data_IF_172181091507
#
_entry.id   IF_172181091507
#
_cell.length_a   1.000
_cell.length_b   1.000
_cell.length_c   1.000
_cell.angle_alpha   90.00
_cell.angle_beta   90.00
_cell.angle_gamma   90.00
#
_symmetry.space_group_name_H-M   'P 1'
#
loop_
_entity.id
_entity.type
_entity.pdbx_description
1 polymer ?
#
# COMPACT_ATOMS: atom_id res chain seq x y z
N UNK A 1 31.06 -5.66 -1.58
CA UNK A 1 31.06 -6.08 -0.24
C UNK A 1 31.74 -7.77 -0.44
N UNK A 2 32.99 -8.17 0.52
CA UNK A 2 32.93 -9.88 0.97
C UNK A 2 31.60 -10.30 1.35
N UNK A 3 31.64 -11.82 0.46
CA UNK A 3 30.39 -12.55 1.10
C UNK A 3 30.05 -12.88 2.44
N UNK A 4 31.24 -12.88 3.15
CA UNK A 4 30.94 -13.38 4.73
C UNK A 4 30.16 -12.15 5.36
N UNK A 5 30.68 -10.72 4.93
CA UNK A 5 30.07 -9.46 5.54
C UNK A 5 28.90 -9.50 5.27
N UNK A 6 28.45 -9.91 3.70
CA UNK A 6 27.09 -9.76 3.77
C UNK A 6 25.86 -10.52 4.56
N UNK A 7 26.47 -11.62 4.53
CA UNK A 7 25.82 -12.74 5.60
C UNK A 7 25.82 -11.89 6.98
N UNK A 8 26.77 -12.02 7.28
CA UNK A 8 26.19 -11.19 9.19
C UNK A 8 25.55 -10.59 8.99
N UNK A 9 25.91 -8.96 7.95
CA UNK A 9 24.88 -8.16 8.17
C UNK A 9 23.45 -8.37 7.80
N UNK A 10 22.72 -9.25 6.91
CA UNK A 10 21.61 -9.62 7.08
C UNK A 10 21.23 -10.83 7.69
N UNK A 11 22.44 -11.55 8.81
CA UNK A 11 21.78 -12.40 9.86
C UNK A 11 21.51 -11.20 10.88
N UNK A 12 22.12 -10.69 11.13
CA UNK A 12 21.86 -9.43 12.24
C UNK A 12 20.75 -8.72 12.35
N UNK A 13 20.42 -8.31 10.58
CA UNK A 13 18.86 -7.38 10.70
C UNK A 13 18.14 -8.04 11.27
N UNK A 14 17.64 -9.57 10.51
CA UNK A 14 16.62 -10.20 11.23
C UNK A 14 16.95 -10.95 12.24
N UNK A 15 17.90 -10.83 13.40
CA UNK A 15 17.82 -11.40 14.29
C UNK A 15 18.16 -10.69 15.65
N UNK A 16 18.98 -9.40 15.63
CA UNK A 16 19.23 -8.58 16.31
C UNK A 16 19.10 -6.92 15.90
N UNK A 17 18.33 -6.73 14.79
CA UNK A 17 17.94 -5.56 14.80
C UNK A 17 16.88 -4.83 15.72
N UNK A 18 17.28 -3.38 16.15
CA UNK A 18 15.52 -3.20 17.07
C UNK A 18 14.74 -2.43 15.60
N UNK A 19 15.08 -2.73 14.56
CA UNK A 19 14.47 -2.36 13.46
C UNK A 19 12.88 -3.48 13.30
N UNK A 20 13.86 -4.43 12.73
CA UNK A 20 13.47 -5.78 12.59
C UNK A 20 12.14 -6.11 13.67
N UNK A 21 12.58 -6.19 14.73
CA UNK A 21 11.77 -6.39 16.27
C UNK A 21 11.10 -5.49 16.25
N UNK A 22 10.92 -4.27 16.18
CA UNK A 22 9.76 -3.51 15.89
C UNK A 22 9.01 -3.34 15.09
N UNK A 23 9.26 -3.64 13.52
CA UNK A 23 8.62 -4.08 12.63
C UNK A 23 7.86 -5.55 13.15
N UNK A 24 8.32 -6.30 13.78
CA UNK A 24 7.23 -7.73 14.09
C UNK A 24 6.52 -7.50 15.14
N UNK A 25 6.58 -6.35 16.01
CA UNK A 25 5.93 -6.05 16.93
C UNK A 25 4.51 -5.39 16.16
N UNK A 26 5.21 -4.83 15.23
CA UNK A 26 3.66 -3.70 14.92
C UNK A 26 2.98 -4.91 14.25
N UNK A 27 3.72 -5.44 13.46
CA UNK A 27 2.62 -6.86 13.24
C UNK A 27 1.72 -7.78 13.81
N UNK A 28 1.98 -7.39 15.39
CA UNK A 28 0.66 -8.13 15.73
C UNK A 28 -0.22 -7.01 16.56
N UNK A 29 -0.77 -6.23 15.24
CA UNK A 29 -1.57 -5.58 15.87
C UNK A 29 -3.33 -5.63 15.29
N UNK A 30 -3.57 -5.66 16.21
CA UNK A 30 -4.87 -6.37 16.48
C UNK A 30 -6.36 -6.60 15.22
N UNK A 31 -6.23 -5.24 14.65
CA UNK A 31 -6.93 -5.30 13.47
C UNK A 31 -5.59 -5.55 11.86
N UNK A 32 -5.55 -6.48 11.73
CA UNK A 32 -4.38 -6.59 10.63
C UNK A 32 -4.88 -6.11 8.97
N UNK A 33 -6.20 -5.94 8.67
CA UNK A 33 -6.77 -5.32 7.65
C UNK A 33 -6.79 -4.19 7.78
N UNK A 34 -6.98 -3.17 8.79
CA UNK A 34 -6.71 -2.47 9.40
C UNK A 34 -5.64 -1.13 8.95
N UNK A 35 -4.47 -2.35 9.23
CA UNK A 35 -3.08 -1.30 9.18
C UNK A 35 -2.22 -1.76 8.22
N UNK A 36 -1.58 -0.93 8.07
CA UNK A 36 -0.54 -0.33 6.78
C UNK A 36 0.57 -0.54 7.50
N UNK A 37 2.12 -1.16 7.12
CA UNK A 37 3.46 -0.46 7.94
C UNK A 37 4.05 -0.47 6.26
N UNK A 38 4.74 0.84 6.36
CA UNK A 38 6.24 0.45 5.52
C UNK A 38 7.56 0.61 6.33
N UNK A 39 8.28 -0.32 5.77
CA UNK A 39 9.74 -0.81 6.47
C UNK A 39 10.57 -0.18 5.84
N UNK A 40 11.55 0.75 5.44
CA UNK A 40 12.87 1.63 5.20
C UNK A 40 14.11 0.35 5.17
N UNK A 41 14.73 0.39 4.51
CA UNK A 41 16.01 -0.03 4.23
C UNK A 41 17.21 0.17 3.40
N UNK A 42 18.32 0.04 3.88
CA UNK A 42 18.98 -0.14 3.05
C UNK A 42 20.07 -1.42 2.51
N UNK A 43 19.88 -1.66 1.53
CA UNK A 43 20.28 -3.01 0.42
C UNK A 43 21.82 -3.09 -0.24
N UNK A 44 22.10 -4.13 -0.64
CA UNK A 44 22.83 -4.32 -1.65
C UNK A 44 22.49 -6.01 -2.23
N UNK A 45 21.48 -6.57 -1.51
CA UNK A 45 20.88 -7.81 -1.68
C UNK A 45 20.06 -7.81 -3.02
N UNK A 46 20.03 -8.55 -3.58
CA UNK A 46 19.07 -8.67 -4.95
C UNK A 46 17.70 -9.47 -4.17
N UNK A 47 16.50 -8.58 -5.05
CA UNK A 47 15.31 -8.55 -4.33
C UNK A 47 14.74 -10.06 -4.36
N UNK A 48 14.69 -10.99 -5.12
CA UNK A 48 14.38 -12.48 -5.07
C UNK A 48 14.75 -12.94 -4.24
N UNK A 49 16.47 -12.61 -3.61
CA UNK A 49 17.05 -13.08 -2.46
C UNK A 49 16.01 -12.44 -1.00
N UNK A 50 15.75 -11.56 -1.07
CA UNK A 50 15.25 -10.88 -0.37
C UNK A 50 14.19 -11.25 0.27
N UNK A 51 12.90 -11.34 -0.97
CA UNK A 51 11.40 -12.02 -0.79
C UNK A 51 11.84 -13.81 -0.16
N UNK A 52 12.98 -14.35 -0.79
CA UNK A 52 12.66 -15.99 -0.32
C UNK A 52 13.41 -16.20 1.26
N UNK A 53 13.91 -15.02 1.80
CA UNK A 53 14.78 -14.86 3.01
C UNK A 53 13.31 -14.79 3.53
N UNK A 54 12.54 -13.57 3.36
CA UNK A 54 11.59 -12.76 4.05
C UNK A 54 10.13 -14.02 4.65
N UNK A 55 10.23 -14.54 3.10
CA UNK A 55 8.75 -15.82 3.05
C UNK A 55 9.65 -16.87 4.26
N UNK A 56 11.01 -17.26 4.36
CA UNK A 56 11.66 -18.39 4.81
C UNK A 56 11.49 -17.82 6.52
N UNK A 57 11.72 -16.60 6.96
CA UNK A 57 11.87 -16.38 8.40
C UNK A 57 10.17 -16.45 8.33
N UNK A 58 9.15 -15.52 8.08
CA UNK A 58 7.81 -15.86 8.87
C UNK A 58 7.18 -17.06 8.52
N UNK A 59 7.79 -18.48 7.42
CA UNK A 59 6.88 -19.50 7.31
C UNK A 59 7.34 -20.42 8.78
N UNK A 60 9.24 -20.23 8.95
CA UNK A 60 9.86 -20.41 10.62
C UNK A 60 8.65 -19.80 11.76
N UNK A 61 8.28 -18.85 11.63
CA UNK A 61 7.66 -18.35 13.00
C UNK A 61 6.03 -18.55 12.83
N UNK A 62 5.78 -19.42 11.58
CA UNK A 62 4.24 -19.72 11.94
C UNK A 62 3.34 -19.21 11.32
N UNK A 63 3.57 -17.91 10.55
CA UNK A 63 2.65 -16.75 9.69
C UNK A 63 3.35 -16.89 8.25
N UNK A 64 2.86 -18.24 7.53
CA UNK A 64 3.35 -18.21 5.98
C UNK A 64 2.79 -16.94 5.15
N UNK A 65 3.29 -16.75 4.08
CA UNK A 65 2.81 -15.63 3.21
C UNK A 65 1.20 -15.92 2.41
N UNK A 66 0.39 -15.27 2.87
CA UNK A 66 -0.91 -15.75 2.22
C UNK A 66 -0.86 -15.43 0.96
N UNK A 67 -0.03 -14.39 0.06
CA UNK A 67 -0.11 -14.37 -1.17
C UNK A 67 0.80 -14.11 -1.63
N UNK A 68 0.66 -13.85 -3.10
CA UNK A 68 2.40 -13.16 -4.05
C UNK A 68 2.99 -11.75 -3.38
N UNK A 69 4.11 -11.89 -3.51
CA UNK A 69 4.76 -10.45 -3.08
C UNK A 69 5.05 -9.61 -4.56
N UNK A 70 4.73 -8.80 -4.75
CA UNK A 70 4.93 -8.00 -5.83
C UNK A 70 6.15 -6.86 -6.03
N UNK A 71 6.95 -7.20 -7.03
CA UNK A 71 8.11 -6.44 -6.98
C UNK A 71 8.22 -5.14 -7.58
N UNK A 72 8.62 -4.10 -7.11
CA UNK A 72 8.16 -2.85 -7.25
C UNK A 72 9.71 -2.34 -7.49
N UNK A 73 10.16 -1.25 -8.47
CA UNK A 73 11.43 -0.51 -8.97
C UNK A 73 10.61 0.99 -9.42
N UNK A 74 10.22 1.73 -8.56
CA UNK A 74 9.62 3.07 -8.61
C UNK A 74 10.26 3.90 -9.57
N UNK A 75 12.06 3.76 -8.93
CA UNK A 75 12.68 4.81 -9.45
C UNK A 75 14.54 3.87 -9.01
N UNK A 76 15.13 4.39 -9.97
CA UNK A 76 16.45 3.49 -9.85
C UNK A 76 17.08 3.74 -8.86
N UNK A 77 17.28 2.61 -8.03
CA UNK A 77 18.11 2.75 -6.84
C UNK A 77 16.93 2.55 -5.41
N UNK A 78 15.89 2.73 -6.13
CA UNK A 78 14.89 1.79 -4.83
C UNK A 78 13.89 1.01 -5.36
N UNK A 79 13.33 0.36 -4.36
CA UNK A 79 12.44 -1.06 -4.99
C UNK A 79 11.98 -1.21 -3.71
N UNK A 80 10.97 -2.37 -3.63
CA UNK A 80 10.01 -2.51 -2.60
C UNK A 80 9.58 -4.42 -2.83
N UNK A 81 9.49 -4.90 -2.07
CA UNK A 81 8.76 -5.78 -2.03
C UNK A 81 7.47 -5.43 -1.40
N UNK A 82 6.28 -5.10 -2.41
CA UNK A 82 5.06 -4.66 -1.48
C UNK A 82 3.99 -5.61 -1.66
N UNK A 83 3.18 -5.27 -0.61
CA UNK A 83 2.24 -5.90 -0.40
C UNK A 83 2.52 -7.42 0.53
N UNK A 84 4.28 -7.72 1.39
CA UNK A 84 3.91 -8.57 1.98
C UNK A 84 3.64 -8.80 3.11
N UNK A 85 2.54 -10.12 3.36
CA UNK A 85 1.50 -10.01 3.97
C UNK A 85 1.75 -11.57 4.31
N UNK A 86 2.00 -11.89 5.85
CA UNK A 86 2.34 -12.87 6.97
C UNK A 86 0.75 -13.47 7.64
N UNK A 87 0.87 -14.57 7.40
CA UNK A 87 -0.80 -15.23 7.78
C UNK A 87 -1.30 -14.43 8.78
N UNK A 88 -2.31 -13.99 9.03
CA UNK A 88 -3.28 -13.18 10.10
C UNK A 88 -2.64 -12.32 10.63
N UNK A 89 -1.72 -11.45 9.69
CA UNK A 89 -0.92 -10.06 10.11
C UNK A 89 -0.75 -8.94 9.55
N UNK A 90 -1.13 -7.61 9.57
CA UNK A 90 -0.75 -6.60 8.74
C UNK A 90 -0.74 -6.90 7.50
N UNK A 91 -0.52 -6.58 6.65
CA UNK A 91 0.37 -6.68 5.20
C UNK A 91 1.28 -5.29 5.51
N UNK A 92 2.48 -5.43 4.83
CA UNK A 92 3.16 -4.84 4.82
C UNK A 92 4.44 -4.14 3.59
N UNK A 93 4.91 -2.78 3.32
CA UNK A 93 5.71 -3.34 2.02
C UNK A 93 7.27 -2.77 2.61
N UNK A 94 8.01 -3.58 2.33
CA UNK A 94 9.57 -3.63 2.42
C UNK A 94 10.14 -3.12 1.13
N UNK A 95 10.43 -2.03 1.67
CA UNK A 95 11.09 -0.92 0.40
C UNK A 95 12.74 -0.75 0.68
N UNK A 96 13.16 -0.30 0.08
CA UNK A 96 14.62 -0.41 -0.44
C UNK A 96 15.35 0.46 -0.94
N UNK A 97 16.50 1.32 -0.23
CA UNK A 97 17.41 2.09 -1.51
C UNK A 97 18.72 1.02 -1.44
N UNK A 98 19.26 0.93 -2.75
CA UNK A 98 20.46 0.44 -2.89
C UNK A 98 22.00 0.75 -2.32
N UNK A 99 22.32 0.69 -1.75
CA UNK A 99 23.72 0.26 -1.36
C UNK A 99 24.63 -0.56 -1.62
N UNK A 100 25.67 -0.23 -3.02
CA UNK A 100 26.51 -1.63 -2.85
C UNK A 100 27.73 -2.07 -1.89
N UNK A 101 27.71 -1.69 -0.69
CA UNK A 101 28.90 -1.61 0.36
C UNK A 101 27.77 -2.26 1.43
N UNK A 102 26.52 -2.20 1.79
CA UNK A 102 25.38 -2.03 2.58
C UNK A 102 24.79 -3.81 2.47
N UNK A 103 24.93 -4.54 3.31
CA UNK A 103 24.15 -5.87 3.27
C UNK A 103 22.82 -5.83 3.41
N UNK A 104 22.07 -5.50 5.10
CA UNK A 104 20.86 -5.00 5.00
C UNK A 104 20.75 -4.25 5.87
N UNK A 105 20.26 -2.80 6.20
CA UNK A 105 20.42 -2.41 7.40
C UNK A 105 18.77 -1.36 7.63
N UNK A 106 18.61 -1.08 8.97
CA UNK A 106 17.74 -0.46 8.47
C UNK A 106 18.60 1.19 8.06
N UNK A 107 17.63 2.16 6.73
CA UNK A 107 18.10 3.27 6.21
C UNK A 107 17.95 4.16 7.39
N UNK A 108 18.86 5.24 6.73
CA UNK A 108 18.78 6.89 7.71
C UNK A 108 17.94 7.29 7.31
N UNK A 109 16.48 7.34 7.85
CA UNK A 109 15.84 8.03 7.10
C UNK A 109 14.69 7.45 6.38
N UNK A 110 13.54 7.55 5.34
CA UNK A 110 12.80 6.92 5.25
C UNK A 110 11.73 7.91 4.34
N UNK A 111 10.13 8.20 4.49
CA UNK A 111 9.32 8.60 4.24
C UNK A 111 8.97 9.43 5.61
N UNK A 112 9.07 10.98 5.29
CA UNK A 112 9.01 12.34 6.04
C UNK A 112 10.38 11.43 7.27
N UNK A 113 11.21 11.44 7.05
CA UNK A 113 12.28 10.70 8.07
C UNK A 113 12.32 9.94 8.85
N UNK A 114 10.94 9.14 8.36
CA UNK A 114 11.05 7.59 9.56
C UNK A 114 11.15 6.40 8.46
N UNK A 115 12.00 5.33 9.63
CA UNK A 115 12.06 4.18 8.40
C UNK A 115 11.38 2.80 8.92
N UNK A 116 10.63 3.42 9.81
CA UNK A 116 9.00 2.47 9.93
C UNK A 116 8.22 3.41 10.19
N UNK A 117 7.29 3.22 9.33
CA UNK A 117 5.76 4.21 9.61
C UNK A 117 4.60 2.36 9.68
N UNK A 118 3.85 3.26 11.07
CA UNK A 118 2.66 2.15 11.17
C UNK A 118 1.30 3.74 10.89
N UNK A 119 0.50 3.00 10.05
CA UNK A 119 -0.74 3.61 10.08
C UNK A 119 -1.80 2.61 10.10
N UNK A 120 -2.56 2.20 11.09
CA UNK A 120 -2.94 1.47 12.17
C UNK A 120 -4.93 2.29 12.08
N UNK A 121 -5.43 1.52 12.54
CA UNK A 121 -7.01 2.36 12.57
C UNK A 121 -7.28 3.78 13.47
N UNK A 122 -6.15 3.99 14.88
CA UNK A 122 -5.91 4.97 15.31
C UNK A 122 -5.65 6.24 14.43
N UNK A 123 -4.74 6.20 14.32
CA UNK A 123 -4.17 7.06 12.92
C UNK A 123 -5.03 7.32 11.75
N UNK A 124 -5.21 6.31 10.96
CA UNK A 124 -6.31 6.73 10.17
C UNK A 124 -7.20 7.27 10.51
N UNK A 125 -8.16 7.40 11.87
CA UNK A 125 -8.98 8.05 12.51
C UNK A 125 -8.47 9.75 13.02
N UNK A 126 -7.51 9.59 13.13
CA UNK A 126 -6.87 11.31 13.26
C UNK A 126 -6.62 11.67 11.93
N UNK A 127 -6.57 11.10 11.02
CA UNK A 127 -5.88 12.00 9.67
C UNK A 127 -7.43 11.99 9.01
N UNK A 128 -8.65 11.34 9.08
CA UNK A 128 -9.92 11.63 8.83
C UNK A 128 -10.50 12.63 9.61
N UNK A 129 -10.16 12.77 11.06
CA UNK A 129 -10.61 14.40 11.30
C UNK A 129 -10.36 15.87 11.26
N UNK A 130 -8.96 15.59 10.20
CA UNK A 130 -8.18 16.78 9.58
C UNK A 130 -9.50 17.43 8.45
N UNK A 131 -10.53 16.31 7.69
CA UNK A 131 -11.58 16.43 6.72
C UNK A 131 -12.70 16.92 6.95
N UNK A 132 -13.68 17.90 7.07
CA UNK A 132 -15.42 18.21 6.93
C UNK A 132 -15.99 17.28 6.08
N UNK A 133 -16.11 16.29 6.34
CA UNK A 133 -16.94 14.83 5.22
C UNK A 133 -18.51 15.42 5.46
N UNK A 134 -19.21 15.41 3.78
CA UNK A 134 -20.39 15.87 3.71
C UNK A 134 -21.39 14.57 4.71
N UNK A 135 -22.14 14.73 4.77
CA UNK A 135 -23.39 13.94 5.20
C UNK A 135 -23.72 13.38 3.56
N UNK A 136 -24.19 11.92 4.47
CA UNK A 136 -24.43 11.08 2.82
C UNK A 136 -26.04 11.36 2.73
N UNK A 137 -26.60 11.84 1.80
CA UNK A 137 -28.10 11.97 1.49
C UNK A 137 -27.96 11.21 -0.01
N UNK A 138 -29.66 11.12 -0.31
CA UNK A 138 -29.75 10.48 -1.50
C UNK A 138 -29.15 10.98 -2.59
N UNK A 139 -29.04 12.08 -2.84
CA UNK A 139 -28.06 12.47 -4.04
C UNK A 139 -26.50 11.97 -3.93
N UNK A 140 -25.77 12.06 -2.99
CA UNK A 140 -24.60 11.78 -2.50
C UNK A 140 -24.43 9.91 -3.06
N UNK A 141 -25.01 9.25 -2.46
CA UNK A 141 -25.28 7.85 -3.11
C UNK A 141 -25.90 7.89 -4.25
N UNK A 142 -26.22 8.48 -5.25
CA UNK A 142 -26.47 8.46 -6.10
C UNK A 142 -25.54 8.97 -7.27
N UNK A 143 -24.83 10.05 -6.53
CA UNK A 143 -23.67 9.80 -7.14
C UNK A 143 -22.25 9.00 -7.13
N UNK A 144 -22.34 8.49 -5.59
CA UNK A 144 -21.06 6.95 -5.57
C UNK A 144 -21.68 6.70 -6.80
N UNK A 145 -22.81 5.84 -6.39
CA UNK A 145 -23.15 4.47 -7.85
C UNK A 145 -22.89 4.90 -9.07
N UNK A 146 -22.98 6.33 -9.17
CA UNK A 146 -22.73 6.88 -11.35
C UNK A 146 -21.41 6.77 -11.12
N UNK A 147 -20.80 7.04 -10.32
CA UNK A 147 -18.97 6.91 -10.50
C UNK A 147 -18.73 5.54 -10.69
N UNK A 148 -19.25 4.37 -9.52
CA UNK A 148 -18.44 3.23 -9.41
C UNK A 148 -19.19 2.35 -10.53
N UNK A 149 -19.79 3.55 -11.83
CA UNK A 149 -20.53 2.70 -13.09
C UNK A 149 -19.85 3.35 -14.30
N UNK A 150 -18.79 4.28 -13.67
CA UNK A 150 -18.46 5.18 -15.17
C UNK A 150 -16.96 4.46 -16.02
N UNK A 151 -17.00 5.03 -16.89
CA UNK A 151 -15.60 4.61 -17.17
C UNK A 151 -14.17 4.62 -17.01
N UNK A 152 -14.04 5.79 -16.08
CA UNK A 152 -13.08 6.17 -15.69
C UNK A 152 -12.86 4.63 -14.51
N UNK A 153 -13.62 4.33 -13.34
CA UNK A 153 -13.07 3.55 -12.66
C UNK A 153 -13.24 2.48 -13.09
N UNK A 154 -13.77 1.56 -14.39
CA UNK A 154 -14.10 0.53 -14.78
C UNK A 154 -12.52 0.69 -15.81
N UNK A 155 -11.87 1.69 -16.61
CA UNK A 155 -10.80 1.22 -17.21
C UNK A 155 -9.85 1.02 -15.61
N UNK A 156 -9.94 1.77 -15.05
CA UNK A 156 -9.24 1.62 -14.21
C UNK A 156 -8.57 0.55 -13.79
N UNK A 157 -10.03 -0.63 -13.29
CA UNK A 157 -10.00 -2.31 -13.03
C UNK A 157 -8.99 -2.94 -14.16
N UNK A 158 -8.75 -2.36 -15.17
CA UNK A 158 -8.56 -2.71 -16.45
C UNK A 158 -6.66 -3.38 -16.59
N UNK A 159 -5.99 -2.30 -15.32
CA UNK A 159 -4.67 -1.96 -15.42
C UNK A 159 -3.98 -2.60 -14.49
N UNK A 160 -4.54 -3.22 -13.16
CA UNK A 160 -3.90 -4.14 -12.32
C UNK A 160 -3.63 -5.61 -12.96
N UNK A 161 -4.39 -5.85 -13.90
CA UNK A 161 -4.11 -6.97 -14.41
C UNK A 161 -3.58 -7.14 -15.60
N UNK A 162 -2.56 -6.25 -16.04
CA UNK A 162 -1.93 -6.31 -17.20
C UNK A 162 -0.43 -6.44 -16.92
N UNK A 163 0.29 -7.34 -17.70
CA UNK A 163 1.60 -8.23 -17.42
C UNK A 163 2.11 -6.57 -16.82
N UNK A 164 2.24 -5.61 -17.66
CA UNK A 164 2.99 -4.27 -17.63
C UNK A 164 2.80 -3.15 -16.34
N UNK A 165 2.10 -3.76 -15.23
CA UNK A 165 1.41 -3.11 -14.36
C UNK A 165 1.94 -3.92 -12.80
N UNK A 166 2.61 -2.99 -12.43
CA UNK A 166 3.39 -3.78 -10.80
C UNK A 166 2.22 -3.13 -10.03
N UNK A 167 1.69 -2.30 -9.84
CA UNK A 167 0.71 -1.24 -9.06
C UNK A 167 0.59 -0.07 -9.32
N UNK A 168 -0.89 0.08 -9.36
CA UNK A 168 -1.98 1.27 -9.60
C UNK A 168 -3.08 2.14 -9.10
N UNK A 169 -3.49 2.98 -9.08
CA UNK A 169 -4.30 4.04 -8.14
C UNK A 169 -5.05 4.62 -9.32
N UNK A 170 -6.39 4.32 -9.09
CA UNK A 170 -7.55 5.16 -9.81
C UNK A 170 -7.77 6.65 -8.55
N UNK A 171 -7.11 7.48 -9.10
CA UNK A 171 -7.70 8.63 -8.47
C UNK A 171 -8.38 9.30 -8.55
N UNK A 172 -9.25 9.91 -7.24
CA UNK A 172 -10.36 10.66 -7.20
C UNK A 172 -10.23 11.61 -6.08
N UNK A 173 -11.15 13.18 -6.25
CA UNK A 173 -11.49 14.09 -5.74
C UNK A 173 -12.78 13.36 -4.94
N UNK A 174 -13.19 13.82 -3.84
CA UNK A 174 -14.25 13.06 -3.11
C UNK A 174 -14.29 14.11 -1.87
N UNK A 175 -15.60 14.16 -1.01
CA UNK A 175 -15.90 15.38 0.32
C UNK A 175 -17.01 14.11 1.17
N UNK A 176 -16.88 13.09 0.61
CA UNK A 176 -17.94 11.66 1.84
C UNK A 176 -16.57 10.64 2.23
N UNK A 177 -16.88 10.48 3.44
CA UNK A 177 -16.12 9.58 4.19
C UNK A 177 -15.13 8.94 3.41
N UNK A 178 -14.58 8.19 3.85
CA UNK A 178 -13.79 7.04 2.63
C UNK A 178 -14.60 5.54 2.98
N UNK A 179 -15.49 5.58 3.93
CA UNK A 179 -15.69 4.08 4.10
C UNK A 179 -17.15 4.13 3.13
N UNK A 180 -17.41 5.40 2.55
CA UNK A 180 -18.60 5.50 1.73
C UNK A 180 -17.79 5.06 0.07
N UNK A 181 -16.51 5.57 0.42
CA UNK A 181 -16.00 5.11 -0.94
C UNK A 181 -15.64 3.64 -1.02
N UNK A 182 -15.13 3.09 0.24
CA UNK A 182 -15.24 1.58 0.13
C UNK A 182 -16.48 0.77 -0.39
N UNK A 183 -16.99 1.21 0.08
CA UNK A 183 -18.34 0.44 0.30
C UNK A 183 -18.94 0.41 -1.08
N UNK A 184 -18.94 1.32 -1.64
CA UNK A 184 -19.26 1.63 -3.77
C UNK A 184 -18.49 0.85 -4.29
N UNK A 185 -16.74 0.64 -3.92
CA UNK A 185 -16.20 0.25 -4.55
C UNK A 185 -16.48 -1.28 -4.74
N UNK A 186 -16.53 -1.81 -3.76
CA UNK A 186 -16.14 -3.65 -3.30
C UNK A 186 -17.85 -3.72 -3.42
N UNK A 187 -18.94 -3.15 -3.59
CA UNK A 187 -20.38 -3.63 -4.27
C UNK A 187 -19.92 -3.34 -6.07
N UNK A 188 -19.18 -2.72 -6.48
CA UNK A 188 -18.98 -2.48 -8.15
C UNK A 188 -18.08 -3.63 -8.26
N UNK A 189 -16.67 -4.04 -7.56
CA UNK A 189 -16.12 -5.50 -7.72
C UNK A 189 -17.04 -6.27 -7.94
N UNK A 190 -17.56 -7.00 -6.86
CA UNK A 190 -18.51 -7.58 -6.89
C UNK A 190 -19.74 -7.85 -8.03
N UNK A 191 -20.09 -6.44 -8.48
CA UNK A 191 -20.90 -6.44 -9.68
C UNK A 191 -19.95 -7.32 -10.97
N UNK A 192 -18.69 -6.71 -11.56
CA UNK A 192 -17.75 -6.88 -12.07
C UNK A 192 -17.52 -8.83 -11.70
N UNK A 193 -17.71 -9.46 -11.17
CA UNK A 193 -17.46 -10.60 -10.38
C UNK A 193 -15.68 -11.08 -10.29
N UNK A 194 -15.63 -9.53 -9.75
CA UNK A 194 -13.97 -9.69 -9.04
C UNK A 194 -14.49 -9.69 -7.35
N UNK A 195 -13.01 -10.78 -6.78
CA UNK A 195 -13.26 -11.04 -5.59
C UNK A 195 -12.01 -10.34 -4.57
N UNK A 196 -11.71 -10.03 -3.49
CA UNK A 196 -10.90 -9.53 -2.68
C UNK A 196 -11.15 -10.11 -1.33
N UNK A 197 -10.38 -9.72 -0.78
CA UNK A 197 -9.93 -10.34 0.60
C UNK A 197 -10.48 -9.66 1.73
N UNK A 198 -9.89 -8.32 1.58
CA UNK A 198 -10.16 -7.30 1.87
C UNK A 198 -9.80 -5.87 1.07
N UNK A 199 -10.28 -4.50 2.27
CA UNK A 199 -10.06 -3.55 1.92
C UNK A 199 -8.85 -2.38 3.04
N UNK A 200 -8.10 -2.40 2.69
CA UNK A 200 -7.19 -1.40 4.03
C UNK A 200 -7.26 -0.11 3.54
N UNK A 201 -7.81 1.01 4.52
CA UNK A 201 -7.26 2.00 4.84
C UNK A 201 -6.08 2.41 4.75
N UNK A 202 -5.54 3.61 4.08
CA UNK A 202 -4.24 4.18 4.51
C UNK A 202 -3.92 5.50 3.81
N UNK A 203 -2.62 5.78 4.26
CA UNK A 203 -2.05 6.77 3.36
C UNK A 203 -0.51 6.85 2.46
N UNK A 204 -0.67 7.67 1.97
CA UNK A 204 0.43 8.00 1.23
C UNK A 204 1.39 9.33 1.07
N UNK A 205 2.29 9.32 0.77
CA UNK A 205 2.91 10.85 0.59
C UNK A 205 2.83 11.47 -0.66
N UNK A 206 2.00 12.44 -1.13
CA UNK A 206 2.49 13.04 -2.42
C UNK A 206 2.62 14.50 -2.11
N UNK A 207 4.33 15.35 -3.39
CA UNK A 207 4.44 15.97 -3.04
C UNK A 207 4.60 16.68 -1.43
N UNK A 208 4.97 15.81 -0.92
CA UNK A 208 5.58 16.01 0.51
C UNK A 208 4.26 16.29 1.24
N UNK A 209 2.93 16.17 1.30
CA UNK A 209 1.52 15.97 2.07
C UNK A 209 1.06 14.90 1.70
N UNK A 210 0.69 13.82 3.01
CA UNK A 210 -0.30 12.44 2.72
C UNK A 210 -1.80 13.01 2.29
N UNK A 211 -1.82 12.31 1.20
CA UNK A 211 -3.33 11.81 0.19
C UNK A 211 -3.94 10.59 1.35
N UNK A 212 -5.35 10.40 1.13
CA UNK A 212 -6.11 9.04 1.49
C UNK A 212 -5.83 7.88 0.37
N UNK A 213 -5.29 6.52 0.81
CA UNK A 213 -5.79 5.92 0.23
C UNK A 213 -7.06 5.14 0.70
N UNK A 214 -6.97 3.45 -0.28
CA UNK A 214 -7.87 2.61 0.02
C UNK A 214 -7.25 1.48 -0.87
N UNK A 215 -6.33 0.58 -0.10
CA UNK A 215 -5.68 -0.83 -0.58
C UNK A 215 -6.93 -1.66 -0.86
N UNK A 216 -6.59 -2.34 -2.57
CA UNK A 216 -7.97 -3.39 -2.65
C UNK A 216 -6.82 -4.86 -2.61
N UNK A 217 -6.70 -5.52 -1.92
CA UNK A 217 -6.79 -7.01 -1.85
C UNK A 217 -6.89 -8.03 -2.42
N UNK A 218 -6.79 -7.54 -3.78
CA UNK A 218 -7.83 -9.00 -4.79
C UNK A 218 -7.34 -10.26 -4.68
N UNK A 219 -8.10 -11.08 -4.61
CA UNK A 219 -8.26 -12.85 -4.74
C UNK A 219 -8.31 -13.11 -6.12
N UNK A 220 -9.10 -12.64 -7.06
CA UNK A 220 -9.43 -13.60 -8.56
C UNK A 220 -9.62 -11.83 -9.11
N UNK A 221 -8.70 -11.79 -9.99
CA UNK A 221 -7.37 -12.29 -10.46
C UNK A 221 -6.80 -11.79 -8.91
N UNK A 222 -5.59 -12.26 -8.32
CA UNK A 222 -4.82 -11.63 -7.22
C UNK A 222 -3.85 -11.00 -8.10
N UNK A 223 -4.20 -9.26 -7.87
CA UNK A 223 -3.74 -8.30 -7.68
C UNK A 223 -4.04 -7.20 -6.52
N UNK A 224 -2.61 -6.38 -6.51
CA UNK A 224 -3.40 -5.08 -5.37
C UNK A 224 -3.43 -3.68 -6.21
N UNK A 225 -4.61 -3.25 -5.95
CA UNK A 225 -4.46 -1.99 -6.53
C UNK A 225 -5.27 -1.16 -5.70
N UNK A 226 -5.12 0.41 -5.73
CA UNK A 226 -5.72 1.00 -4.42
C UNK A 226 -6.32 2.68 -5.02
N UNK A 227 -7.41 2.57 -4.41
CA UNK A 227 -8.54 4.12 -4.43
C UNK A 227 -7.64 5.23 -3.92
N UNK A 228 -6.63 6.15 -5.04
CA UNK A 228 -6.39 7.64 -4.38
C UNK A 228 -7.16 8.51 -3.87
N UNK A 229 -7.28 9.04 -3.08
CA UNK A 229 -8.12 10.15 -3.28
C UNK A 229 -7.71 11.21 -2.14
N UNK A 230 -8.13 12.27 -2.24
CA UNK A 230 -8.09 13.88 -2.19
C UNK A 230 -9.06 14.46 -1.96
N UNK A 231 -9.30 15.28 -0.82
CA UNK A 231 -10.38 16.11 -0.65
C UNK A 231 -11.00 17.45 -1.01
N UNK A 232 -12.11 16.95 -1.54
CA UNK A 232 -12.64 18.10 -2.47
C UNK A 232 -14.35 18.69 -1.91
N UNK A 233 -14.55 20.06 -1.48
CA UNK A 233 -15.76 20.07 -0.99
C UNK A 233 -17.03 20.13 -1.69
N UNK A 234 -16.53 20.33 -2.95
CA UNK A 234 -17.52 20.85 -4.55
C UNK A 234 -18.25 19.85 -4.56
N UNK A 235 -17.64 18.11 -4.56
CA UNK A 235 -17.99 17.13 -5.08
C UNK A 235 -18.04 15.73 -4.24
N UNK A 236 -19.05 15.37 -4.59
CA UNK A 236 -19.30 13.91 -3.96
C UNK A 236 -18.11 13.19 -4.41
N UNK A 237 -18.11 12.30 -5.49
CA UNK A 237 -16.99 11.97 -5.95
C UNK A 237 -16.54 12.34 -7.59
N UNK A 238 -15.12 12.42 -8.12
CA UNK A 238 -15.19 12.14 -9.43
C UNK A 238 -13.23 11.88 -9.77
N UNK A 239 -13.10 11.39 -10.98
CA UNK A 239 -11.95 11.75 -11.09
C UNK A 239 -10.88 12.98 -11.06
N UNK A 240 -9.76 12.39 -10.25
CA UNK A 240 -8.63 13.20 -10.28
C UNK A 240 -8.43 13.74 -11.93
N UNK A 241 -8.33 14.25 -12.69
CA UNK A 241 -7.93 14.40 -13.52
C UNK A 241 -6.65 15.65 -13.74
N UNK A 242 -6.06 16.39 -12.49
CA UNK A 242 -4.81 16.81 -12.17
C UNK A 242 -3.71 15.68 -11.93
N UNK A 243 -2.38 16.07 -12.24
CA UNK A 243 -0.94 15.19 -12.07
C UNK A 243 -1.33 15.11 -10.16
N UNK A 244 -0.72 13.91 -9.92
CA UNK A 244 -1.04 13.39 -8.89
C UNK A 244 0.09 13.05 -8.35
N UNK A 245 0.79 11.48 -9.04
CA UNK A 245 2.31 11.22 -8.62
C UNK A 245 3.31 11.44 -10.23
N UNK A 246 2.73 11.17 -10.77
CA UNK A 246 3.10 10.65 -12.50
C UNK A 246 2.66 11.59 -13.18
N UNK A 247 3.15 12.29 -14.72
CA UNK A 247 2.43 13.26 -15.63
C UNK A 247 1.80 12.25 -16.35
N UNK A 248 2.29 10.97 -17.00
CA UNK A 248 1.95 10.02 -17.62
C UNK A 248 0.55 9.83 -18.46
N UNK A 249 -0.64 9.86 -17.05
CA UNK A 249 -2.02 9.20 -17.32
C UNK A 249 -2.92 10.13 -16.20
N UNK A 250 -3.68 10.88 -16.99
CA UNK A 250 -4.33 11.90 -15.95
C UNK A 250 -5.52 10.68 -14.96
N UNK A 251 -6.09 11.03 -14.09
CA UNK A 251 -6.79 9.89 -13.49
C UNK A 251 -6.26 8.77 -12.67
N UNK A 252 -4.66 8.29 -13.17
CA UNK A 252 -4.20 7.22 -12.58
C UNK A 252 -2.69 7.22 -12.62
N UNK A 253 -2.27 6.60 -11.27
CA UNK A 253 -0.99 6.70 -11.28
C UNK A 253 0.16 5.42 -11.09
#
# INVERSE_FOLDING_TARGET
MERKALLDEVKYYFTDSDHWRRLCAALQDPDPEGSHIHAYVDTSVHPDSLEAIMKAYFERMGWPSSRKIDHMAPKSGMGSLHGVEPKGKPHFDFQWFFQKDVGLRPCDGGESGCNLLVWNRWYINEFYRQFPFRSIGAEEERALESYFKSDHFLKGLEFPVMPTTNHMHINVHASVHPDMIKKYAEEALHRKGRKIYYTCPNVYLVAGKYRGKLVFMGQEPEVVFDIGWKFASEVVIEPAWERWIFEETPGYD
#
